data_IF_547990278553
#
_entry.id   IF_547990278553
#
_cell.length_a   1.000
_cell.length_b   1.000
_cell.length_c   1.000
_cell.angle_alpha   90.00
_cell.angle_beta   90.00
_cell.angle_gamma   90.00
#
_symmetry.space_group_name_H-M   'P 1'
#
loop_
_entity.id
_entity.type
_entity.pdbx_description
1 polymer ?
#
# COMPACT_ATOMS: atom_id res chain seq x y z
N UNK A 1 -3.50 -11.34 -40.95
CA UNK A 1 -4.29 -10.93 -39.53
C UNK A 1 -2.98 -11.24 -38.26
N UNK A 2 -2.95 -10.42 -37.28
CA UNK A 2 -2.05 -10.95 -36.05
C UNK A 2 -2.48 -11.65 -35.45
N UNK A 3 -1.79 -12.73 -34.88
CA UNK A 3 -1.91 -14.16 -33.88
C UNK A 3 -2.00 -13.38 -32.45
N UNK A 4 -3.14 -14.38 -31.64
CA UNK A 4 -3.44 -13.18 -30.42
C UNK A 4 -3.19 -14.99 -29.42
N UNK A 5 -2.44 -14.47 -28.22
CA UNK A 5 -2.30 -16.25 -27.47
C UNK A 5 -3.66 -16.09 -26.86
N UNK A 6 -4.42 -16.62 -26.61
CA UNK A 6 -5.39 -17.61 -25.37
C UNK A 6 -4.52 -17.65 -23.93
N UNK A 7 -5.27 -16.81 -23.25
CA UNK A 7 -3.78 -17.20 -21.90
C UNK A 7 -4.94 -17.45 -20.87
N UNK A 8 -4.27 -18.50 -19.34
CA UNK A 8 -5.04 -19.50 -18.54
C UNK A 8 -5.27 -17.90 -17.70
N UNK A 9 -6.70 -17.09 -17.27
CA UNK A 9 -6.43 -16.38 -16.54
C UNK A 9 -6.23 -16.30 -15.25
N UNK A 10 -6.14 -15.13 -14.33
CA UNK A 10 -5.81 -15.49 -12.84
C UNK A 10 -7.23 -15.08 -12.05
N UNK A 11 -8.24 -16.42 -12.03
CA UNK A 11 -9.56 -16.86 -11.52
C UNK A 11 -9.21 -16.97 -9.92
N UNK A 12 -8.52 -16.07 -9.37
CA UNK A 12 -8.64 -16.24 -7.84
C UNK A 12 -6.87 -15.67 -7.02
N UNK A 13 -7.17 -15.15 -6.07
CA UNK A 13 -5.60 -14.66 -5.46
C UNK A 13 -4.45 -15.43 -5.37
N UNK A 14 -5.09 -16.94 -5.34
CA UNK A 14 -4.31 -17.90 -4.08
C UNK A 14 -3.99 -19.23 -5.18
N UNK A 15 -4.52 -19.04 -6.57
CA UNK A 15 -4.90 -19.91 -7.60
C UNK A 15 -3.78 -20.48 -8.35
N UNK A 16 -3.13 -21.22 -8.74
CA UNK A 16 -1.39 -21.41 -9.36
C UNK A 16 -1.61 -22.17 -10.69
N UNK A 17 -2.84 -22.89 -10.29
CA UNK A 17 -3.30 -23.98 -11.51
C UNK A 17 -4.79 -23.94 -11.47
N UNK A 18 -5.38 -24.12 -12.90
CA UNK A 18 -6.73 -24.76 -13.08
C UNK A 18 -6.99 -25.73 -14.35
N UNK A 19 -7.69 -26.72 -13.69
CA UNK A 19 -8.21 -28.38 -14.62
C UNK A 19 -9.04 -27.46 -15.88
N UNK A 20 -8.95 -27.70 -17.50
CA UNK A 20 -9.98 -27.64 -18.36
C UNK A 20 -10.73 -29.03 -18.10
N UNK A 21 -12.00 -28.61 -17.94
CA UNK A 21 -13.48 -29.61 -18.08
C UNK A 21 -13.75 -29.70 -19.28
N UNK A 22 -13.90 -28.20 -19.85
CA UNK A 22 -14.98 -27.93 -21.01
C UNK A 22 -14.50 -27.14 -22.09
N UNK A 23 -14.49 -27.34 -23.20
CA UNK A 23 -13.66 -26.84 -24.51
C UNK A 23 -15.01 -26.31 -25.44
N UNK A 24 -15.68 -25.35 -24.92
CA UNK A 24 -16.53 -24.47 -26.06
C UNK A 24 -16.54 -24.14 -27.75
N UNK A 25 -15.22 -23.66 -27.79
CA UNK A 25 -14.75 -23.73 -29.22
C UNK A 25 -14.15 -24.68 -30.24
N UNK A 26 -13.83 -24.35 -31.19
CA UNK A 26 -13.22 -24.90 -32.11
C UNK A 26 -12.52 -23.86 -33.51
N UNK A 27 -10.90 -24.94 -34.10
CA UNK A 27 -10.73 -23.61 -34.61
C UNK A 27 -11.09 -23.61 -36.33
N UNK A 28 -11.42 -22.18 -36.25
CA UNK A 28 -12.30 -21.57 -37.81
C UNK A 28 -13.46 -20.89 -37.34
N UNK A 29 -14.14 -21.15 -35.38
CA UNK A 29 -14.96 -20.29 -34.97
C UNK A 29 -14.84 -19.03 -34.88
N UNK A 30 -15.52 -18.25 -35.36
CA UNK A 30 -15.79 -16.64 -34.90
C UNK A 30 -16.38 -16.48 -33.80
N UNK A 31 -15.53 -15.54 -32.82
CA UNK A 31 -15.74 -15.32 -31.40
C UNK A 31 -15.78 -14.38 -31.04
N UNK A 32 -16.50 -13.35 -30.40
CA UNK A 32 -17.13 -12.16 -29.88
C UNK A 32 -16.11 -11.65 -28.83
N UNK A 33 -15.75 -10.79 -28.10
CA UNK A 33 -15.25 -10.00 -27.19
C UNK A 33 -15.59 -10.58 -25.90
N UNK A 34 -15.16 -11.06 -25.15
CA UNK A 34 -16.10 -12.14 -23.03
C UNK A 34 -16.76 -12.84 -23.44
N UNK A 35 -16.67 -13.34 -24.59
CA UNK A 35 -17.47 -14.49 -25.20
C UNK A 35 -16.76 -16.05 -24.50
N UNK A 36 -17.83 -16.72 -23.71
CA UNK A 36 -16.64 -17.86 -22.96
C UNK A 36 -16.55 -18.96 -23.56
N UNK A 37 -15.13 -19.31 -23.51
CA UNK A 37 -14.21 -20.46 -24.47
C UNK A 37 -14.44 -21.82 -23.72
N UNK A 38 -13.49 -21.47 -22.36
CA UNK A 38 -13.46 -22.67 -21.68
C UNK A 38 -14.31 -22.82 -20.80
N UNK A 39 -14.29 -24.33 -19.79
CA UNK A 39 -14.16 -24.17 -18.43
C UNK A 39 -13.76 -24.63 -17.93
N UNK A 40 -13.14 -24.18 -17.00
CA UNK A 40 -11.89 -24.93 -16.02
C UNK A 40 -12.51 -25.06 -14.29
N UNK A 41 -12.12 -25.80 -13.99
CA UNK A 41 -12.24 -26.00 -12.47
C UNK A 41 -10.63 -26.02 -11.33
N UNK A 42 -11.49 -25.50 -10.51
CA UNK A 42 -10.40 -25.20 -9.33
C UNK A 42 -10.91 -25.60 -8.21
N UNK A 43 -9.58 -25.84 -7.39
CA UNK A 43 -10.03 -26.49 -5.80
C UNK A 43 -11.02 -26.28 -5.61
N UNK A 44 -11.93 -25.06 -5.39
CA UNK A 44 -13.06 -24.18 -4.95
C UNK A 44 -14.02 -24.19 -5.74
N UNK A 45 -14.11 -24.19 -7.67
CA UNK A 45 -15.19 -23.92 -8.37
C UNK A 45 -14.71 -24.09 -9.91
N UNK A 46 -15.92 -24.21 -10.11
CA UNK A 46 -15.80 -24.21 -11.98
C UNK A 46 -15.80 -22.78 -12.44
N UNK A 47 -15.38 -22.46 -13.11
CA UNK A 47 -15.33 -20.82 -13.56
C UNK A 47 -15.30 -21.14 -15.12
N UNK A 48 -15.42 -19.57 -15.95
CA UNK A 48 -15.48 -19.63 -17.17
C UNK A 48 -14.46 -18.64 -17.69
N UNK A 49 -13.65 -19.19 -18.39
CA UNK A 49 -12.76 -18.76 -19.48
C UNK A 49 -12.94 -17.95 -20.63
N UNK A 50 -13.42 -16.56 -20.51
CA UNK A 50 -13.81 -15.42 -21.16
C UNK A 50 -12.56 -15.01 -22.82
N UNK A 51 -12.75 -14.61 -23.68
CA UNK A 51 -12.36 -14.09 -25.05
C UNK A 51 -11.47 -13.03 -24.41
N UNK A 52 -10.34 -12.62 -24.83
CA UNK A 52 -9.97 -10.86 -25.09
C UNK A 52 -10.40 -10.25 -25.91
N UNK A 53 -10.42 -10.46 -26.88
CA UNK A 53 -11.03 -9.51 -28.34
C UNK A 53 -11.72 -10.41 -29.25
N UNK A 54 -12.48 -10.22 -30.14
CA UNK A 54 -13.09 -10.41 -31.08
C UNK A 54 -12.17 -10.73 -32.45
N UNK A 55 -12.50 -12.12 -32.82
CA UNK A 55 -11.53 -12.73 -33.95
C UNK A 55 -11.86 -14.29 -34.45
N UNK A 56 -11.03 -14.76 -35.11
CA UNK A 56 -11.68 -16.09 -35.25
C UNK A 56 -10.33 -17.46 -34.47
N UNK A 57 -10.69 -18.09 -34.21
CA UNK A 57 -10.05 -19.04 -33.33
C UNK A 57 -8.83 -20.04 -34.33
N UNK A 58 -7.36 -19.70 -34.61
CA UNK A 58 -6.56 -19.91 -35.15
C UNK A 58 -6.37 -22.04 -34.62
N UNK A 59 -6.31 -21.76 -33.06
CA UNK A 59 -5.89 -23.36 -32.72
C UNK A 59 -6.31 -23.00 -30.94
N UNK A 60 -7.01 -24.07 -30.65
CA UNK A 60 -6.79 -24.69 -29.15
C UNK A 60 -5.64 -25.79 -29.10
N UNK A 61 -5.19 -25.46 -28.00
CA UNK A 61 -3.72 -26.14 -27.55
C UNK A 61 -4.04 -26.36 -26.26
N UNK A 62 -5.06 -26.59 -25.56
CA UNK A 62 -6.09 -26.86 -24.15
C UNK A 62 -6.52 -28.22 -24.52
N UNK A 63 -6.30 -29.02 -23.65
CA UNK A 63 -6.82 -30.43 -23.79
C UNK A 63 -7.54 -30.48 -22.39
N UNK A 64 -9.25 -30.96 -22.62
CA UNK A 64 -9.58 -31.53 -21.67
C UNK A 64 -9.44 -32.54 -20.75
N UNK A 65 -9.25 -32.16 -19.37
CA UNK A 65 -8.64 -33.43 -18.17
C UNK A 65 -6.96 -32.56 -17.99
N UNK A 66 -6.73 -31.52 -18.47
CA UNK A 66 -5.53 -31.26 -18.33
C UNK A 66 -5.22 -30.05 -17.59
N UNK A 67 -4.26 -30.20 -16.31
CA UNK A 67 -4.31 -28.66 -15.42
C UNK A 67 -3.45 -28.06 -16.44
N UNK A 68 -3.18 -26.50 -16.32
CA UNK A 68 -2.76 -24.98 -16.79
C UNK A 68 -2.25 -24.39 -15.50
N UNK A 69 -0.91 -23.93 -15.39
CA UNK A 69 -0.96 -22.72 -14.40
C UNK A 69 -1.32 -21.22 -15.29
N UNK A 70 -1.45 -20.29 -14.54
CA UNK A 70 -1.90 -19.07 -14.71
C UNK A 70 -0.85 -18.79 -15.87
N UNK A 71 -1.30 -17.93 -16.95
CA UNK A 71 -0.41 -17.32 -18.17
C UNK A 71 -0.24 -18.08 -18.82
N UNK A 72 -0.20 -20.15 -18.65
CA UNK A 72 -0.10 -21.23 -19.88
C UNK A 72 -1.10 -20.03 -21.12
N UNK A 73 -0.46 -20.25 -22.23
CA UNK A 73 -0.89 -20.84 -23.58
C UNK A 73 -2.45 -21.40 -23.61
N UNK A 74 -3.65 -21.20 -23.88
CA UNK A 74 -4.44 -22.16 -24.30
C UNK A 74 -5.49 -22.23 -25.16
N UNK A 75 -4.70 -21.42 -26.11
CA UNK A 75 -4.78 -21.29 -27.78
C UNK A 75 -4.29 -20.10 -28.80
N UNK A 76 -4.81 -19.68 -29.43
CA UNK A 76 -4.47 -18.60 -30.46
C UNK A 76 -5.55 -18.19 -31.39
N UNK A 77 -6.43 -16.81 -30.82
CA UNK A 77 -7.04 -16.32 -31.96
C UNK A 77 -6.41 -15.67 -33.31
N UNK A 78 -6.87 -15.12 -34.46
CA UNK A 78 -6.35 -14.10 -35.37
C UNK A 78 -7.62 -12.99 -34.86
N UNK A 79 -7.45 -11.72 -34.53
CA UNK A 79 -7.51 -10.51 -34.85
C UNK A 79 -7.12 -9.12 -35.19
N UNK A 80 -8.08 -8.63 -35.55
CA UNK A 80 -7.27 -7.20 -36.45
C UNK A 80 -7.12 -6.13 -35.34
N UNK A 81 -5.89 -5.66 -36.38
CA UNK A 81 -5.11 -4.51 -35.09
C UNK A 81 -5.72 -3.69 -34.28
N UNK A 82 -7.21 -3.09 -35.03
CA UNK A 82 -8.26 -2.70 -34.17
C UNK A 82 -8.36 -3.10 -32.53
N UNK A 83 -9.11 -4.48 -33.32
CA UNK A 83 -9.78 -5.19 -31.78
C UNK A 83 -8.28 -5.66 -30.94
N UNK A 84 -7.06 -5.65 -31.30
CA UNK A 84 -6.01 -5.88 -30.46
C UNK A 84 -5.78 -4.79 -29.52
N UNK A 85 -5.93 -3.84 -30.28
CA UNK A 85 -5.60 -2.00 -29.22
C UNK A 85 -6.50 -1.72 -28.58
N UNK A 86 -7.88 -1.88 -29.28
CA UNK A 86 -9.12 -2.27 -28.43
C UNK A 86 -9.14 -2.65 -26.90
N UNK A 87 -8.66 -4.37 -27.51
CA UNK A 87 -8.44 -5.02 -26.05
C UNK A 87 -7.36 -4.77 -24.99
N UNK A 88 -6.42 -3.78 -25.58
CA UNK A 88 -4.98 -3.58 -24.80
C UNK A 88 -3.90 -4.20 -24.61
N UNK A 89 -4.19 -5.06 -25.84
CA UNK A 89 -2.89 -6.51 -26.06
C UNK A 89 -1.78 -5.49 -27.02
N UNK A 90 -0.58 -5.18 -26.31
CA UNK A 90 0.24 -5.16 -27.20
C UNK A 90 0.83 -6.18 -28.41
N UNK A 91 1.05 -5.61 -29.09
CA UNK A 91 1.89 -6.62 -30.37
C UNK A 91 3.01 -7.72 -30.07
N UNK A 92 2.45 -8.74 -30.30
CA UNK A 92 3.66 -9.86 -29.94
C UNK A 92 4.84 -9.92 -30.80
N UNK A 93 6.19 -9.14 -30.26
CA UNK A 93 7.52 -9.01 -30.46
C UNK A 93 8.00 -10.39 -31.03
N UNK A 94 8.67 -10.64 -32.02
CA UNK A 94 8.87 -12.72 -32.62
C UNK A 94 10.31 -12.31 -31.69
N UNK A 95 9.76 -12.83 -30.08
CA UNK A 95 10.56 -13.63 -29.30
C UNK A 95 10.38 -15.24 -29.18
N UNK A 96 11.59 -15.82 -29.93
CA UNK A 96 11.56 -17.33 -29.72
C UNK A 96 11.87 -17.55 -28.48
N UNK A 97 11.39 -18.94 -28.43
CA UNK A 97 11.21 -19.59 -26.78
C UNK A 97 12.38 -19.42 -26.53
N UNK A 98 13.16 -18.91 -25.38
CA UNK A 98 13.79 -18.98 -24.75
C UNK A 98 14.06 -20.07 -23.57
N UNK A 99 14.83 -20.94 -24.09
CA UNK A 99 15.05 -22.27 -22.99
C UNK A 99 15.37 -21.51 -21.62
N UNK A 100 15.06 -21.92 -20.36
CA UNK A 100 15.40 -21.62 -18.93
C UNK A 100 16.80 -21.45 -18.83
N UNK A 101 17.20 -20.18 -18.28
CA UNK A 101 18.82 -20.23 -18.40
C UNK A 101 19.10 -21.37 -17.09
N UNK A 102 20.32 -22.06 -17.37
CA UNK A 102 20.43 -22.89 -16.27
C UNK A 102 21.10 -21.95 -14.96
N UNK A 103 21.01 -22.42 -13.64
CA UNK A 103 21.67 -21.76 -12.66
C UNK A 103 23.13 -21.19 -12.43
N UNK A 104 22.95 -20.04 -13.02
CA UNK A 104 24.78 -19.56 -12.49
C UNK A 104 24.74 -19.67 -11.01
N UNK A 105 25.45 -20.23 -10.43
CA UNK A 105 26.46 -19.87 -9.21
C UNK A 105 27.04 -18.94 -8.98
N UNK A 106 26.01 -17.59 -8.25
CA UNK A 106 26.88 -16.38 -7.99
C UNK A 106 26.92 -16.91 -6.64
N UNK A 107 27.98 -17.18 -6.08
CA UNK A 107 28.76 -16.71 -4.27
C UNK A 107 28.46 -15.79 -4.28
N UNK A 108 27.00 -15.16 -2.97
CA UNK A 108 27.70 -14.31 -2.54
C UNK A 108 26.97 -14.61 -0.72
N UNK A 109 28.19 -14.64 -0.45
CA UNK A 109 27.91 -15.28 0.81
C UNK A 109 27.91 -13.97 1.96
N UNK A 110 26.47 -13.92 2.46
CA UNK A 110 26.28 -13.01 3.44
C UNK A 110 25.75 -14.11 4.64
N UNK A 111 27.01 -14.62 5.48
CA UNK A 111 26.73 -15.70 6.17
C UNK A 111 25.99 -14.93 7.73
N UNK A 112 25.07 -14.48 7.48
CA UNK A 112 24.61 -14.44 9.25
C UNK A 112 24.57 -15.75 10.11
N UNK A 113 26.33 -15.68 10.55
CA UNK A 113 26.77 -16.63 11.93
C UNK A 113 25.88 -16.10 12.89
N UNK A 114 25.16 -17.16 13.07
CA UNK A 114 24.68 -17.32 14.43
C UNK A 114 25.46 -18.06 15.23
N UNK A 115 26.00 -17.82 16.12
CA UNK A 115 26.78 -18.86 17.08
C UNK A 115 26.12 -19.86 17.80
N UNK A 116 26.18 -21.29 17.03
CA UNK A 116 25.85 -22.21 17.50
C UNK A 116 26.75 -22.55 18.98
N UNK A 117 26.34 -22.47 19.80
CA UNK A 117 26.72 -22.65 21.51
C UNK A 117 25.21 -22.85 22.42
N UNK A 118 24.07 -23.28 22.25
CA UNK A 118 24.25 -24.49 23.23
C UNK A 118 23.11 -25.52 23.41
N UNK A 119 23.50 -27.03 22.55
CA UNK A 119 22.61 -28.15 23.01
C UNK A 119 22.57 -28.51 24.47
N UNK A 120 21.24 -27.92 24.37
CA UNK A 120 20.91 -28.63 25.84
C UNK A 120 19.81 -29.90 25.47
N UNK A 121 21.16 -30.78 25.82
CA UNK A 121 20.31 -32.19 25.51
C UNK A 121 18.59 -32.50 26.74
N UNK A 122 18.02 -32.66 25.93
CA UNK A 122 16.41 -32.99 26.83
C UNK A 122 15.53 -33.48 26.04
N UNK A 123 15.66 -34.98 26.10
CA UNK A 123 14.77 -36.02 25.61
C UNK A 123 13.40 -36.22 26.43
N UNK A 124 12.14 -35.29 25.99
CA UNK A 124 11.13 -35.44 26.16
C UNK A 124 10.10 -35.22 25.25
N UNK A 125 9.69 -35.30 24.16
CA UNK A 125 9.01 -35.17 23.56
C UNK A 125 7.49 -34.69 24.12
N UNK A 126 7.18 -33.97 24.73
CA UNK A 126 5.71 -33.74 24.99
C UNK A 126 5.06 -33.47 23.54
N UNK A 127 4.02 -34.23 23.15
CA UNK A 127 2.89 -34.28 22.40
C UNK A 127 2.45 -32.72 22.84
N UNK A 128 2.01 -32.07 21.26
CA UNK A 128 1.77 -30.78 21.59
C UNK A 128 0.33 -30.51 21.55
N UNK A 129 0.01 -30.64 22.57
CA UNK A 129 -1.60 -30.22 22.86
C UNK A 129 -2.31 -29.04 22.27
N UNK A 130 -2.52 -29.44 21.29
CA UNK A 130 -2.93 -28.08 20.10
C UNK A 130 -4.27 -27.56 21.22
N UNK A 131 -4.07 -26.19 21.52
CA UNK A 131 -5.06 -25.71 22.06
C UNK A 131 -6.85 -25.60 21.42
N UNK A 132 -7.29 -26.29 22.02
CA UNK A 132 -8.54 -25.95 21.38
C UNK A 132 -9.30 -24.83 21.80
N UNK A 133 -9.10 -23.94 21.01
CA UNK A 133 -9.67 -22.62 21.16
C UNK A 133 -10.99 -22.83 20.86
N UNK A 134 -12.14 -22.63 21.64
CA UNK A 134 -13.53 -22.81 21.29
C UNK A 134 -13.88 -21.13 21.13
N UNK A 135 -13.39 -21.23 20.32
CA UNK A 135 -13.81 -19.51 19.99
C UNK A 135 -13.03 -19.37 18.14
N UNK A 136 -13.79 -19.86 17.28
CA UNK A 136 -13.69 -19.63 16.11
C UNK A 136 -12.93 -18.83 15.78
N UNK A 137 -12.25 -18.92 15.06
CA UNK A 137 -11.00 -17.64 14.68
C UNK A 137 -11.97 -16.90 13.65
N UNK A 138 -11.87 -15.40 13.34
CA UNK A 138 -12.66 -14.58 13.24
C UNK A 138 -12.44 -15.09 11.71
N UNK A 139 -13.85 -15.48 10.99
CA UNK A 139 -13.94 -15.80 9.54
C UNK A 139 -13.07 -15.11 8.93
N UNK A 140 -11.85 -15.02 7.80
CA UNK A 140 -11.75 -13.98 7.12
C UNK A 140 -12.68 -13.69 6.16
N UNK A 141 -13.06 -12.39 6.76
CA UNK A 141 -14.13 -11.66 5.76
C UNK A 141 -14.06 -11.80 4.05
N UNK A 142 -14.48 -12.43 3.20
CA UNK A 142 -14.41 -12.84 2.15
C UNK A 142 -15.32 -11.48 1.14
N UNK A 143 -13.74 -10.64 0.85
CA UNK A 143 -14.64 -9.46 0.31
C UNK A 143 -15.35 -9.16 -1.08
N UNK A 144 -16.31 -10.46 -0.98
CA UNK A 144 -17.69 -10.49 -1.90
C UNK A 144 -18.62 -10.82 -1.00
N UNK A 145 -18.86 -9.85 -0.12
CA UNK A 145 -20.20 -9.77 0.74
C UNK A 145 -21.25 -9.50 -0.71
N UNK A 146 -22.46 -10.13 -1.28
CA UNK A 146 -23.28 -10.01 -2.21
C UNK A 146 -24.28 -9.24 -1.26
N UNK A 147 -24.71 -7.82 -1.78
CA UNK A 147 -25.49 -7.05 -1.17
C UNK A 147 -26.58 -7.21 -2.33
N UNK A 148 -27.61 -7.66 -1.49
CA UNK A 148 -28.84 -7.65 -2.14
C UNK A 148 -29.20 -5.77 -2.03
N UNK A 149 -29.96 -5.79 -3.84
CA UNK A 149 -30.23 -4.08 -4.19
C UNK A 149 -31.35 -3.80 -2.59
N UNK A 150 -31.79 -4.27 -2.16
CA UNK A 150 -32.70 -3.75 -0.71
C UNK A 150 -31.58 -3.89 0.30
N UNK A 151 -30.61 -4.36 0.47
CA UNK A 151 -29.64 -4.54 1.61
C UNK A 151 -28.72 -2.92 1.33
N UNK A 152 -28.28 -2.89 -0.36
CA UNK A 152 -27.69 -1.88 -0.48
C UNK A 152 -28.37 -0.28 -0.84
N UNK A 153 -30.07 0.16 -1.14
CA UNK A 153 -30.51 0.96 -0.53
C UNK A 153 -30.66 1.39 0.59
N UNK A 154 -30.99 0.62 1.66
CA UNK A 154 -31.02 0.40 2.89
C UNK A 154 -29.46 0.80 3.78
N UNK A 155 -28.62 0.41 3.14
CA UNK A 155 -27.11 0.97 3.35
C UNK A 155 -26.47 2.54 3.35
N UNK A 156 -27.30 2.67 2.19
CA UNK A 156 -27.51 3.89 1.31
C UNK A 156 -27.86 5.29 2.17
N UNK A 157 -29.08 5.07 2.74
CA UNK A 157 -29.80 5.38 3.83
C UNK A 157 -29.39 5.63 4.47
N UNK A 158 -28.96 5.28 5.31
CA UNK A 158 -28.06 4.94 6.60
C UNK A 158 -26.55 5.39 6.40
N UNK A 159 -25.91 5.86 5.34
CA UNK A 159 -25.12 6.30 5.00
C UNK A 159 -23.51 5.43 5.42
N UNK A 160 -23.73 3.81 5.41
CA UNK A 160 -23.04 2.92 5.99
C UNK A 160 -22.67 2.28 4.47
N UNK A 161 -21.74 1.65 4.52
CA UNK A 161 -20.38 1.32 3.87
C UNK A 161 -20.34 -0.77 3.37
N UNK A 162 -20.08 -1.11 2.84
CA UNK A 162 -19.44 -2.35 2.92
C UNK A 162 -18.77 -2.93 4.52
N UNK A 163 -17.53 -2.31 4.77
CA UNK A 163 -16.73 -2.18 5.55
C UNK A 163 -17.67 -2.27 6.84
N UNK A 164 -18.51 -1.74 6.97
CA UNK A 164 -19.34 -1.59 8.13
C UNK A 164 -20.23 -2.50 8.29
N UNK A 165 -20.41 -3.24 7.72
CA UNK A 165 -20.78 -5.47 8.07
C UNK A 165 -20.13 -6.02 8.21
N UNK A 166 -18.91 -6.09 8.27
CA UNK A 166 -17.78 -6.84 8.58
C UNK A 166 -17.96 -7.50 10.10
N UNK A 167 -18.18 -7.21 10.68
CA UNK A 167 -18.90 -7.28 12.07
C UNK A 167 -19.88 -7.89 12.04
N UNK A 168 -21.11 -7.70 11.16
CA UNK A 168 -22.16 -9.14 11.32
C UNK A 168 -22.06 -10.27 10.85
N UNK A 169 -22.40 -11.06 12.17
CA UNK A 169 -22.35 -12.36 11.74
C UNK A 169 -23.45 -12.57 11.12
N UNK A 170 -23.40 -13.24 9.95
CA UNK A 170 -24.17 -13.78 8.88
C UNK A 170 -25.03 -15.33 9.01
N UNK A 171 -26.30 -15.26 8.69
CA UNK A 171 -26.70 -16.32 8.98
C UNK A 171 -27.56 -17.40 7.98
N UNK A 172 -27.12 -16.32 6.90
CA UNK A 172 -27.71 -16.93 5.14
C UNK A 172 -26.27 -18.05 4.81
N UNK A 173 -26.68 -18.96 3.55
CA UNK A 173 -25.92 -20.24 3.42
C UNK A 173 -24.16 -19.28 3.15
N UNK A 174 -23.41 -19.79 3.46
CA UNK A 174 -22.32 -19.90 3.64
C UNK A 174 -21.11 -19.07 3.86
N UNK A 175 -22.37 -18.44 5.74
CA UNK A 175 -22.29 -17.22 6.41
C UNK A 175 -22.50 -15.80 6.11
N UNK A 176 -23.60 -15.58 4.45
CA UNK A 176 -23.97 -14.37 4.33
C UNK A 176 -24.93 -13.54 5.39
N UNK A 177 -24.11 -12.45 5.17
CA UNK A 177 -25.32 -11.33 5.83
C UNK A 177 -26.65 -11.34 5.06
N UNK A 178 -27.68 -11.24 6.01
CA UNK A 178 -28.97 -11.34 5.56
C UNK A 178 -29.81 -9.83 5.52
N UNK A 179 -30.81 -9.34 5.22
CA UNK A 179 -31.55 -8.08 5.71
C UNK A 179 -31.75 -8.22 6.75
N UNK A 180 -32.39 -9.69 7.76
CA UNK A 180 -32.54 -9.94 8.49
C UNK A 180 -31.76 -9.49 10.01
N UNK A 181 -30.70 -9.91 9.37
CA UNK A 181 -29.12 -10.00 10.07
C UNK A 181 -28.80 -8.58 10.38
N UNK A 182 -28.83 -7.99 9.11
CA UNK A 182 -28.94 -6.22 9.23
C UNK A 182 -29.67 -5.42 9.74
N UNK A 183 -30.72 -6.00 9.81
CA UNK A 183 -31.91 -4.78 10.62
C UNK A 183 -31.89 -5.02 12.03
N UNK A 184 -31.41 -6.56 12.46
CA UNK A 184 -31.34 -7.14 13.67
C UNK A 184 -29.80 -6.61 14.51
N UNK A 185 -28.87 -6.13 13.60
CA UNK A 185 -27.52 -5.27 14.11
C UNK A 185 -28.02 -3.93 14.15
N UNK A 186 -28.55 -3.25 13.35
CA UNK A 186 -29.26 -1.91 13.33
C UNK A 186 -29.77 -1.33 14.67
N UNK A 187 -30.82 -2.61 14.71
CA UNK A 187 -31.78 -2.63 16.22
C UNK A 187 -30.38 -2.69 17.27
N UNK A 188 -30.17 -3.35 17.56
CA UNK A 188 -29.02 -3.39 18.25
C UNK A 188 -28.46 -2.37 18.70
N UNK A 189 -27.79 -1.42 17.62
CA UNK A 189 -27.05 -0.37 17.47
C UNK A 189 -27.59 0.53 18.21
N UNK A 190 -28.91 0.89 17.84
CA UNK A 190 -29.78 1.51 18.53
C UNK A 190 -30.09 1.87 19.79
N UNK A 191 -30.10 0.68 20.89
CA UNK A 191 -29.95 0.57 21.95
C UNK A 191 -28.23 1.16 22.85
N UNK A 192 -27.60 1.36 22.06
CA UNK A 192 -26.16 2.15 22.40
C UNK A 192 -26.64 3.50 22.69
N UNK A 193 -25.67 4.29 23.31
CA UNK A 193 -25.65 5.91 23.02
C UNK A 193 -25.09 6.53 21.97
N UNK A 194 -25.76 6.97 20.86
CA UNK A 194 -24.57 7.27 20.00
C UNK A 194 -25.31 8.82 19.72
N UNK A 195 -23.70 9.20 19.00
CA UNK A 195 -23.18 10.71 18.57
C UNK A 195 -23.07 10.74 17.36
N UNK A 196 -23.62 11.95 16.53
CA UNK A 196 -23.18 12.44 15.12
C UNK A 196 -21.75 12.75 15.15
N UNK A 197 -21.17 12.46 14.15
CA UNK A 197 -19.86 12.81 13.72
C UNK A 197 -19.43 14.06 12.80
N UNK A 198 -18.35 14.82 13.63
CA UNK A 198 -17.99 15.94 12.78
C UNK A 198 -17.98 15.80 11.58
N UNK A 199 -18.25 16.32 10.54
CA UNK A 199 -17.85 16.51 8.96
C UNK A 199 -16.29 16.34 9.02
N UNK A 200 -15.78 16.79 9.65
CA UNK A 200 -14.22 16.21 9.71
C UNK A 200 -13.80 15.03 9.83
N UNK A 201 -14.63 14.49 10.82
CA UNK A 201 -14.27 12.96 11.43
C UNK A 201 -14.88 11.82 9.92
N UNK A 202 -16.03 12.64 9.28
CA UNK A 202 -16.67 11.74 8.34
C UNK A 202 -15.49 11.62 6.74
N UNK A 203 -15.11 13.19 7.19
CA UNK A 203 -13.92 13.49 5.72
C UNK A 203 -12.97 12.64 5.93
N UNK A 204 -12.21 12.67 7.25
CA UNK A 204 -11.26 11.63 7.85
C UNK A 204 -11.23 10.09 7.45
N UNK A 205 -12.56 9.79 7.95
CA UNK A 205 -13.19 8.35 7.68
C UNK A 205 -13.32 7.89 6.09
N UNK A 206 -13.42 8.80 5.31
CA UNK A 206 -13.43 8.81 4.02
C UNK A 206 -12.10 8.38 3.18
N UNK A 207 -10.97 9.36 3.22
CA UNK A 207 -9.77 9.26 2.93
C UNK A 207 -9.20 8.24 3.59
N UNK A 208 -9.12 8.14 4.88
CA UNK A 208 -8.39 6.52 5.63
C UNK A 208 -8.90 4.97 4.78
N UNK A 209 -10.12 5.19 4.53
CA UNK A 209 -11.01 3.98 3.93
C UNK A 209 -10.14 3.47 1.89
N UNK A 210 -10.90 5.04 1.32
CA UNK A 210 -9.23 5.26 -0.13
C UNK A 210 -8.11 4.88 0.32
N UNK A 211 -7.62 5.31 1.18
CA UNK A 211 -6.07 4.98 1.81
C UNK A 211 -5.90 3.66 1.74
N UNK A 212 -6.88 2.98 3.01
CA UNK A 212 -6.17 1.71 2.88
C UNK A 212 -6.73 0.33 1.91
N UNK A 213 -7.20 1.16 0.56
CA UNK A 213 -7.14 0.14 -0.55
C UNK A 213 -6.05 0.08 -1.32
N UNK A 214 -4.83 0.53 -1.18
CA UNK A 214 -3.44 0.03 -1.39
C UNK A 214 -2.71 -0.75 -0.26
N UNK A 215 -1.72 -1.78 -0.68
CA UNK A 215 -0.67 -2.55 0.02
C UNK A 215 -0.19 -1.47 0.44
N UNK A 216 -0.02 -0.99 1.91
CA UNK A 216 0.69 -0.16 2.48
C UNK A 216 1.99 -1.13 3.21
N UNK A 217 2.98 -0.18 3.26
CA UNK A 217 4.20 -0.75 4.36
C UNK A 217 4.95 0.17 4.68
N UNK A 218 5.82 0.05 5.41
CA UNK A 218 6.27 1.03 6.92
C UNK A 218 7.58 0.15 7.23
N UNK A 219 8.83 1.22 6.92
CA UNK A 219 9.97 1.01 7.55
C UNK A 219 10.44 1.94 8.32
N UNK A 220 10.95 1.43 9.48
CA UNK A 220 12.04 2.84 10.31
C UNK A 220 13.26 2.10 10.63
N UNK A 221 13.79 3.65 10.45
CA UNK A 221 15.05 4.15 10.76
C UNK A 221 15.10 5.18 11.73
N UNK A 222 16.55 4.57 12.73
CA UNK A 222 16.98 5.80 13.71
C UNK A 222 17.70 6.31 13.41
N UNK A 223 17.33 7.37 14.11
CA UNK A 223 18.56 8.96 13.28
C UNK A 223 18.99 9.59 14.55
N UNK A 224 19.95 9.85 14.96
CA UNK A 224 20.96 10.21 15.75
C UNK A 224 20.89 12.47 15.56
N UNK A 225 20.13 12.95 16.40
CA UNK A 225 19.66 14.24 16.54
C UNK A 225 20.48 15.31 16.92
N UNK A 226 21.45 14.97 17.59
CA UNK A 226 22.61 15.93 17.77
C UNK A 226 23.12 17.09 17.24
N UNK A 227 23.78 16.30 15.66
CA UNK A 227 24.09 17.72 14.79
C UNK A 227 22.54 18.52 14.25
N UNK A 228 21.45 18.05 14.34
CA UNK A 228 20.66 18.54 13.91
C UNK A 228 20.74 19.60 14.70
N UNK A 229 20.03 19.06 16.20
CA UNK A 229 19.66 20.44 17.72
C UNK A 229 20.46 20.99 17.67
N UNK A 230 22.11 21.07 17.42
CA UNK A 230 23.39 21.80 17.60
C UNK A 230 23.06 22.82 16.52
N UNK A 231 22.63 22.53 15.11
CA UNK A 231 22.51 23.69 14.21
C UNK A 231 21.31 24.54 14.53
N UNK A 232 19.81 23.74 14.66
CA UNK A 232 18.56 24.44 15.15
C UNK A 232 19.05 25.23 16.14
N UNK A 233 19.75 24.61 17.37
CA UNK A 233 20.25 25.74 18.42
C UNK A 233 20.88 27.27 18.06
N UNK A 234 21.95 27.19 16.81
CA UNK A 234 22.31 28.34 16.74
C UNK A 234 21.39 29.30 15.67
N UNK A 235 20.36 28.67 15.06
CA UNK A 235 19.77 29.69 14.01
C UNK A 235 18.64 30.01 15.10
N UNK A 236 18.14 31.42 14.28
CA UNK A 236 17.43 32.56 15.11
C UNK A 236 16.42 32.81 13.36
N UNK A 237 15.46 33.04 14.00
CA UNK A 237 14.55 31.82 14.84
C UNK A 237 14.70 30.68 14.61
N UNK A 238 14.52 29.78 15.96
CA UNK A 238 14.81 28.02 15.66
C UNK A 238 13.60 27.17 15.00
N UNK A 239 14.16 26.67 13.38
CA UNK A 239 13.37 26.16 12.96
C UNK A 239 12.92 25.17 13.67
N UNK A 240 11.46 24.18 13.25
CA UNK A 240 11.02 23.30 13.85
C UNK A 240 11.50 21.91 13.41
N UNK A 241 11.64 20.89 13.97
CA UNK A 241 12.12 19.72 13.45
C UNK A 241 10.99 19.03 12.68
N UNK A 242 10.02 19.12 11.91
CA UNK A 242 8.92 19.13 11.23
C UNK A 242 9.57 19.52 9.89
N UNK A 243 10.23 21.00 10.29
CA UNK A 243 10.64 21.82 8.85
C UNK A 243 11.87 21.38 7.87
N UNK A 244 12.70 20.59 9.30
CA UNK A 244 13.75 20.05 8.70
C UNK A 244 13.32 18.49 8.20
N UNK A 245 12.66 17.79 8.54
CA UNK A 245 12.14 16.66 8.10
C UNK A 245 11.03 16.92 6.44
N UNK A 246 10.83 17.87 6.71
CA UNK A 246 10.55 18.56 5.59
C UNK A 246 10.99 18.89 4.21
N UNK A 247 12.43 19.56 4.80
CA UNK A 247 13.22 19.79 4.04
C UNK A 247 14.01 18.86 3.13
N UNK A 248 14.48 17.70 4.42
CA UNK A 248 15.37 16.52 3.87
C UNK A 248 14.23 15.68 2.87
N UNK A 249 12.90 15.43 3.11
CA UNK A 249 12.47 14.61 2.03
C UNK A 249 12.17 15.46 1.13
N UNK A 250 12.46 16.72 0.84
CA UNK A 250 11.74 17.49 -0.30
C UNK A 250 13.29 17.42 -1.15
N UNK A 251 14.29 17.31 -0.79
CA UNK A 251 15.68 17.24 -1.34
C UNK A 251 15.32 15.24 -1.99
N UNK A 252 15.73 14.72 -1.19
CA UNK A 252 15.85 13.13 -1.42
C UNK A 252 14.52 12.67 -2.31
N UNK A 253 13.22 13.60 -2.57
CA UNK A 253 12.28 13.10 -3.40
C UNK A 253 12.79 13.76 -4.97
N UNK A 254 13.30 15.09 -4.88
CA UNK A 254 13.75 15.61 -5.99
C UNK A 254 15.07 15.03 -6.40
N UNK A 255 15.59 14.16 -5.66
CA UNK A 255 16.91 13.38 -6.43
C UNK A 255 16.32 11.98 -7.60
N UNK A 256 15.04 11.58 -7.07
CA UNK A 256 14.49 10.43 -7.52
C UNK A 256 12.75 10.80 -7.04
N UNK A 257 12.37 11.56 -8.34
CA UNK A 257 10.60 11.71 -8.22
C UNK A 257 9.47 10.74 -8.34
N UNK A 258 10.38 9.47 -8.70
CA UNK A 258 9.48 8.30 -8.88
C UNK A 258 9.08 7.36 -7.27
N UNK A 259 9.99 7.65 -6.58
CA UNK A 259 9.22 7.59 -4.99
C UNK A 259 8.20 8.18 -4.60
N UNK A 260 8.02 9.44 -5.29
CA UNK A 260 6.74 10.45 -4.66
C UNK A 260 5.74 10.00 -5.79
N UNK A 261 5.91 8.91 -6.89
CA UNK A 261 5.06 9.18 -8.36
C UNK A 261 3.82 8.20 -7.69
N UNK A 262 2.45 7.81 -8.64
CA UNK A 262 1.47 7.93 -8.26
C UNK A 262 1.81 6.86 -9.47
N UNK A 263 1.02 5.42 -9.06
CA UNK A 263 0.39 3.88 -9.80
C UNK A 263 -0.91 4.50 -10.25
N UNK A 264 -1.03 4.48 -11.82
CA UNK A 264 -2.48 4.72 -12.43
C UNK A 264 -1.86 3.58 -14.16
N UNK A 265 -3.03 2.75 -13.71
CA UNK A 265 -3.17 1.03 -14.69
C UNK A 265 -1.48 1.46 -14.26
N UNK A 266 -0.79 0.82 -15.37
CA UNK A 266 1.01 0.27 -15.31
C UNK A 266 2.04 1.54 -15.85
N UNK A 267 1.40 2.69 -14.98
CA UNK A 267 2.47 3.22 -15.36
C UNK A 267 2.85 4.23 -13.62
N UNK A 268 4.13 4.57 -13.36
CA UNK A 268 4.47 5.88 -12.79
C UNK A 268 4.27 6.75 -12.87
N UNK A 269 3.29 7.78 -12.56
CA UNK A 269 3.29 8.99 -12.95
C UNK A 269 4.17 9.91 -12.23
N UNK A 270 4.93 10.58 -12.20
CA UNK A 270 5.71 11.58 -11.71
C UNK A 270 5.39 12.61 -11.48
N UNK A 271 4.96 13.51 -10.18
CA UNK A 271 4.84 15.28 -9.48
C UNK A 271 5.66 16.04 -10.53
N UNK A 272 5.11 16.89 -10.51
CA UNK A 272 5.55 18.11 -11.43
C UNK A 272 5.84 19.01 -10.85
N UNK A 273 5.70 19.37 -9.53
CA UNK A 273 6.09 19.90 -8.34
C UNK A 273 6.74 19.29 -7.43
N UNK A 274 7.70 19.63 -6.27
CA UNK A 274 7.99 18.94 -4.88
C UNK A 274 7.16 19.81 -4.05
N UNK A 275 5.53 19.45 -3.58
CA UNK A 275 4.73 20.04 -2.92
C UNK A 275 4.47 19.60 -1.75
N UNK A 276 4.91 19.71 -0.86
CA UNK A 276 5.31 19.43 0.88
C UNK A 276 4.01 19.61 1.55
N UNK A 277 2.88 18.11 1.66
CA UNK A 277 2.54 18.46 3.09
C UNK A 277 2.91 18.10 4.30
N UNK A 278 1.92 18.96 5.49
CA UNK A 278 2.52 18.65 6.76
C UNK A 278 1.33 18.67 7.64
N UNK A 279 0.89 17.76 8.88
CA UNK A 279 -0.20 17.14 9.74
C UNK A 279 -0.01 18.79 10.84
N UNK A 280 -0.89 19.01 10.58
CA UNK A 280 -1.19 19.79 11.82
C UNK A 280 -2.66 19.81 12.74
N UNK A 281 -2.41 19.68 13.66
CA UNK A 281 -3.89 19.25 14.80
C UNK A 281 -4.48 20.47 14.86
N UNK A 282 -5.85 19.53 15.14
CA UNK A 282 -7.05 20.50 15.11
C UNK A 282 -7.65 19.86 16.10
N UNK A 283 -8.56 20.99 16.83
CA UNK A 283 -9.61 19.79 17.68
C UNK A 283 -10.35 18.64 17.17
N UNK A 284 -10.72 18.44 16.53
CA UNK A 284 -11.77 17.18 16.17
C UNK A 284 -10.53 16.39 14.83
N UNK A 285 -9.88 16.84 14.64
CA UNK A 285 -8.62 16.38 13.51
C UNK A 285 -7.61 16.71 13.39
N UNK A 286 -7.34 16.35 12.10
CA UNK A 286 -5.47 16.87 11.67
C UNK A 286 -5.92 17.44 10.18
N UNK A 287 -5.32 18.53 9.72
CA UNK A 287 -5.45 19.15 8.49
C UNK A 287 -3.90 19.08 7.88
N UNK A 288 -3.72 19.47 6.49
CA UNK A 288 -2.71 19.15 6.04
C UNK A 288 -1.94 20.20 5.04
N UNK A 289 -2.00 21.17 5.57
CA UNK A 289 -1.74 22.14 4.58
C UNK A 289 -0.55 22.17 3.68
N UNK A 290 -0.21 22.68 2.45
CA UNK A 290 1.17 22.29 1.31
C UNK A 290 1.90 23.92 1.70
N UNK A 291 3.11 23.68 1.48
CA UNK A 291 4.16 24.23 0.99
C UNK A 291 4.80 23.52 -0.19
N UNK A 292 4.61 24.42 -1.24
CA UNK A 292 4.75 24.27 -2.27
C UNK A 292 6.47 24.43 -3.09
N UNK A 293 7.11 23.97 -4.04
CA UNK A 293 8.04 24.16 -4.38
C UNK A 293 8.99 23.57 -3.55
N UNK A 294 9.11 22.55 -2.28
CA UNK A 294 9.51 22.93 -1.23
C UNK A 294 11.10 22.49 -1.35
N UNK A 295 11.64 21.62 -2.52
CA UNK A 295 12.86 21.55 -3.15
C UNK A 295 13.75 22.41 -3.41
N UNK A 296 12.87 24.06 -3.62
CA UNK A 296 13.72 24.79 -4.62
C UNK A 296 13.54 25.49 -3.03
N UNK A 297 13.55 25.63 -1.81
CA UNK A 297 13.55 26.47 -1.09
C UNK A 297 14.15 26.25 0.22
N UNK A 298 14.96 27.24 0.79
CA UNK A 298 15.66 26.82 1.78
C UNK A 298 15.43 26.91 3.08
N UNK A 299 15.43 26.26 4.32
CA UNK A 299 15.06 26.52 5.31
C UNK A 299 14.70 27.64 5.78
N UNK A 300 15.39 29.14 5.85
CA UNK A 300 15.32 30.12 6.18
C UNK A 300 13.91 30.25 5.48
N UNK A 301 13.98 30.02 4.50
CA UNK A 301 12.42 30.88 3.63
C UNK A 301 11.46 30.24 3.73
N UNK A 302 11.57 28.61 4.05
CA UNK A 302 9.67 28.00 4.26
C UNK A 302 9.99 28.40 5.74
N UNK A 303 10.62 28.82 6.83
CA UNK A 303 10.28 29.07 7.95
C UNK A 303 9.19 29.80 8.52
N UNK A 304 8.82 30.75 7.70
CA UNK A 304 8.06 32.25 7.63
C UNK A 304 6.83 31.80 7.65
N UNK A 305 6.73 31.12 6.20
CA UNK A 305 5.48 30.29 5.60
C UNK A 305 5.31 29.01 6.54
N UNK A 306 5.45 28.25 6.80
CA UNK A 306 5.39 27.21 7.17
C UNK A 306 4.58 27.74 9.26
N UNK A 307 5.57 28.49 9.63
CA UNK A 307 4.72 29.24 11.34
C UNK A 307 3.26 29.79 10.97
N UNK A 308 3.25 30.45 9.48
CA UNK A 308 1.84 31.03 9.56
C UNK A 308 1.20 29.70 9.24
N UNK A 309 1.36 28.90 8.21
CA UNK A 309 0.18 27.90 7.93
C UNK A 309 -0.15 27.21 9.17
N UNK A 310 0.60 26.68 10.11
CA UNK A 310 0.69 25.95 11.29
C UNK A 310 -0.43 27.31 12.32
N UNK A 311 0.11 28.30 12.52
CA UNK A 311 -1.25 29.07 13.17
C UNK A 311 -2.53 29.22 12.75
N UNK A 312 -2.25 29.27 11.44
CA UNK A 312 -3.66 29.42 10.09
C UNK A 312 -4.42 27.97 9.71
N UNK A 313 -3.75 27.34 10.17
CA UNK A 313 -4.46 25.53 10.27
C UNK A 313 -5.02 25.45 11.43
N UNK A 314 -4.21 25.93 13.12
CA UNK A 314 -5.14 25.73 14.17
C UNK A 314 -6.23 26.69 13.98
N UNK A 315 -6.45 27.96 13.39
CA UNK A 315 -7.54 28.53 13.40
C UNK A 315 -8.53 28.66 12.42
N UNK A 316 -8.46 27.07 11.74
CA UNK A 316 -8.97 26.29 11.04
C UNK A 316 -9.69 27.92 9.57
N UNK A 317 -8.37 28.73 9.28
CA UNK A 317 -8.19 29.64 7.94
C UNK A 317 -7.12 29.53 7.13
N UNK A 318 -7.00 28.46 6.79
CA UNK A 318 -6.04 28.17 5.57
C UNK A 318 -6.09 29.04 4.49
N UNK A 319 -5.17 29.13 3.44
CA UNK A 319 -5.76 30.11 2.58
C UNK A 319 -5.49 28.81 1.50
N UNK A 320 -6.15 29.55 0.21
CA UNK A 320 -6.82 28.33 -0.93
C UNK A 320 -5.28 27.95 -1.25
N UNK A 321 -4.68 28.52 -1.85
CA UNK A 321 -3.33 28.03 -2.19
C UNK A 321 -2.42 27.05 -0.85
N UNK A 322 -2.50 26.86 -0.07
CA UNK A 322 -2.08 26.24 0.72
C UNK A 322 -3.27 24.98 1.02
N UNK A 323 -3.90 24.90 0.45
CA UNK A 323 -5.04 23.56 0.40
C UNK A 323 -4.93 22.93 -1.17
N UNK A 324 -5.18 21.31 -0.88
CA UNK A 324 -4.46 20.49 -2.33
C UNK A 324 -4.05 19.38 -1.75
N UNK A 325 -3.35 18.44 -2.51
CA UNK A 325 -3.04 17.05 -2.97
C UNK A 325 -1.92 17.44 -3.19
N UNK A 326 -0.58 17.53 -1.86
CA UNK A 326 0.85 17.50 -1.82
C UNK A 326 0.95 16.07 -2.52
N UNK A 327 2.18 16.23 -2.47
CA UNK A 327 2.68 14.76 -2.84
C UNK A 327 3.19 13.55 -1.92
N UNK A 328 3.82 14.32 -0.97
CA UNK A 328 3.71 13.30 0.42
C UNK A 328 3.61 14.16 1.72
N UNK A 329 3.45 13.26 2.94
CA UNK A 329 3.08 14.30 4.15
C UNK A 329 4.07 14.15 5.06
N UNK A 330 5.02 15.08 5.47
CA UNK A 330 5.21 14.99 6.91
C UNK A 330 4.39 14.90 8.23
N UNK A 331 4.21 14.26 9.11
CA UNK A 331 3.99 13.89 10.56
C UNK A 331 4.57 13.93 11.61
N UNK A 332 4.47 14.96 12.35
CA UNK A 332 5.61 14.73 13.59
C UNK A 332 4.46 14.33 14.85
N UNK A 333 4.79 13.40 15.56
CA UNK A 333 3.76 12.87 16.76
C UNK A 333 4.94 12.85 17.95
N UNK A 334 6.36 13.15 18.14
CA UNK A 334 7.40 13.16 18.85
C UNK A 334 6.78 14.30 20.03
N UNK A 335 5.99 15.44 20.17
CA UNK A 335 5.37 16.23 21.16
C UNK A 335 4.44 15.60 21.81
N UNK A 336 4.14 14.55 21.82
CA UNK A 336 2.60 13.45 22.15
C UNK A 336 4.24 12.23 22.88
N UNK A 337 4.94 12.02 22.72
CA UNK A 337 5.80 10.74 23.37
C UNK A 337 5.75 9.77 22.51
N UNK A 338 5.35 9.82 21.45
CA UNK A 338 4.75 8.75 20.63
C UNK A 338 6.13 8.15 19.95
N UNK A 339 7.06 6.79 19.89
CA UNK A 339 8.11 6.43 20.00
C UNK A 339 7.83 5.60 18.38
N UNK A 340 6.89 5.25 18.27
CA UNK A 340 6.51 4.45 17.27
C UNK A 340 4.97 4.35 16.72
N UNK A 341 5.08 3.97 15.27
CA UNK A 341 3.52 4.73 14.68
C UNK A 341 3.42 4.35 13.38
N UNK A 342 2.22 4.01 13.06
CA UNK A 342 2.18 3.40 11.24
C UNK A 342 0.78 4.29 10.62
N UNK A 343 1.55 5.70 10.23
CA UNK A 343 1.38 7.08 9.47
C UNK A 343 0.58 6.44 8.73
N UNK A 344 -0.87 6.97 7.74
CA UNK A 344 -1.19 6.46 7.09
C UNK A 344 -0.91 7.48 5.90
N UNK A 345 -0.62 7.55 4.14
CA UNK A 345 -0.70 8.41 3.46
C UNK A 345 -2.05 8.82 3.05
N UNK A 346 -2.03 9.96 2.60
CA UNK A 346 -3.47 10.52 2.40
C UNK A 346 -3.72 9.61 0.79
N UNK A 347 -5.33 9.55 0.22
CA UNK A 347 -5.57 8.76 -0.78
C UNK A 347 -4.43 8.71 -2.35
N UNK A 348 -3.81 10.72 -2.19
CA UNK A 348 -3.69 10.74 -3.76
C UNK A 348 -1.99 10.52 -3.57
N UNK A 349 -1.15 10.69 -2.11
CA UNK A 349 -0.06 10.56 -1.87
C UNK A 349 1.07 9.01 -1.95
N UNK A 350 1.69 8.52 -2.44
CA UNK A 350 2.25 7.67 -2.20
C UNK A 350 2.87 7.13 -0.99
N UNK A 351 3.28 8.54 -0.30
CA UNK A 351 4.51 8.16 0.85
C UNK A 351 4.13 9.25 1.84
N UNK A 352 4.30 8.79 3.45
CA UNK A 352 3.82 9.52 4.74
C UNK A 352 4.97 9.47 5.11
N UNK A 353 5.66 10.41 6.05
CA UNK A 353 7.15 10.00 6.68
C UNK A 353 6.88 11.06 8.45
N UNK A 354 6.20 10.27 9.11
CA UNK A 354 6.53 10.25 10.67
C UNK A 354 7.89 10.60 11.48
N UNK A 355 7.96 11.57 12.07
CA UNK A 355 9.04 11.88 13.03
C UNK A 355 8.29 11.74 14.37
N UNK A 356 9.25 10.75 15.29
CA UNK A 356 8.98 9.99 16.50
C UNK A 356 9.52 11.42 17.65
N UNK A 357 9.35 10.69 19.01
CA UNK A 357 10.09 11.41 19.97
C UNK A 357 11.23 10.77 19.95
N UNK A 358 12.44 11.83 20.17
CA UNK A 358 13.61 11.22 20.50
C UNK A 358 13.63 10.78 21.96
N UNK A 359 14.18 9.75 21.86
CA UNK A 359 15.35 9.40 22.98
C UNK A 359 16.80 8.91 23.71
N UNK A 360 17.34 9.40 24.37
CA UNK A 360 18.64 9.24 24.90
C UNK A 360 18.80 7.80 24.80
N UNK A 361 19.51 7.28 23.98
CA UNK A 361 20.12 5.91 23.86
C UNK A 361 21.85 5.90 24.25
N UNK A 362 22.26 4.75 24.17
CA UNK A 362 23.77 4.46 24.32
C UNK A 362 24.23 4.14 23.22
N UNK A 363 25.11 4.89 22.94
CA UNK A 363 25.73 4.56 21.31
C UNK A 363 27.56 4.22 21.40
N UNK A 364 27.83 3.14 20.99
CA UNK A 364 29.13 2.40 21.18
C UNK A 364 29.96 3.72 20.27
N UNK A 365 31.26 4.58 21.46
CA UNK A 365 32.19 5.01 20.17
C UNK A 365 33.52 4.37 20.21
N UNK A 366 33.86 3.99 19.20
CA UNK A 366 35.01 3.21 18.79
C UNK A 366 36.49 3.89 19.57
N UNK A 367 36.50 5.20 19.48
CA UNK A 367 37.40 5.84 19.56
C UNK A 367 37.59 6.13 21.08
N UNK A 368 36.84 6.54 22.40
CA UNK A 368 36.66 6.39 23.84
C UNK A 368 36.59 5.17 24.03
N UNK A 369 36.21 4.01 23.34
CA UNK A 369 36.17 2.35 23.58
C UNK A 369 34.67 2.63 24.73
N UNK A 370 34.12 3.42 25.00
CA UNK A 370 32.79 3.45 26.04
C UNK A 370 31.51 3.80 25.24
N UNK A 371 30.02 4.24 26.16
CA UNK A 371 28.98 4.13 25.75
C UNK A 371 29.15 5.51 26.02
N UNK A 372 28.44 6.59 24.98
CA UNK A 372 28.18 7.41 24.84
C UNK A 372 26.60 7.91 24.59
N UNK A 373 26.05 8.96 25.43
CA UNK A 373 24.63 8.72 25.62
C UNK A 373 24.53 9.98 24.33
N UNK A 374 23.49 9.66 23.46
CA UNK A 374 22.91 10.27 22.57
C UNK A 374 21.40 10.19 22.14
N UNK A 375 20.59 11.48 21.51
CA UNK A 375 19.65 11.55 21.03
C UNK A 375 19.12 11.04 20.09
N UNK A 376 18.60 9.93 19.96
CA UNK A 376 17.77 9.60 18.63
C UNK A 376 16.64 9.29 18.81
N UNK A 377 16.19 10.07 17.14
CA UNK A 377 14.57 9.39 16.76
C UNK A 377 14.54 8.61 15.97
N UNK A 378 13.51 7.89 15.95
CA UNK A 378 12.76 7.21 14.73
C UNK A 378 12.15 7.86 13.70
N UNK A 379 12.69 7.92 12.65
CA UNK A 379 11.96 7.71 11.24
C UNK A 379 10.88 7.11 10.64
N UNK A 380 9.73 7.50 10.25
CA UNK A 380 8.99 6.17 9.85
C UNK A 380 8.49 6.58 8.57
N UNK A 381 8.39 5.38 7.65
CA UNK A 381 7.96 5.81 6.34
C UNK A 381 7.40 4.60 6.03
N UNK A 382 5.73 5.15 5.95
CA UNK A 382 5.08 4.58 5.02
C UNK A 382 4.75 4.56 3.53
N UNK A 383 4.34 3.77 3.06
CA UNK A 383 4.28 4.18 1.13
C UNK A 383 3.68 2.74 0.65
N UNK A 384 3.17 2.83 -0.65
CA UNK A 384 2.35 2.42 -1.08
C UNK A 384 3.39 0.95 -1.95
N UNK A 385 3.19 -0.19 -1.44
CA UNK A 385 4.23 -0.98 -1.99
C UNK A 385 3.99 -1.80 -3.40
N UNK A 386 3.32 -0.98 -4.05
CA UNK A 386 2.78 -1.38 -5.12
C UNK A 386 4.19 -0.37 -6.22
N UNK A 387 4.95 0.92 -4.98
CA UNK A 387 5.47 1.63 -5.88
C UNK A 387 6.99 1.58 -5.61
N UNK A 388 7.09 1.58 -3.83
CA UNK A 388 8.01 1.31 -3.52
C UNK A 388 8.12 -0.08 -2.93
N UNK A 389 9.46 -0.81 -2.88
CA UNK A 389 9.98 -1.80 -2.19
C UNK A 389 10.77 -1.55 -0.29
N UNK A 390 10.55 -2.49 0.10
CA UNK A 390 11.51 -2.07 1.04
C UNK A 390 13.27 -1.72 1.32
N UNK A 391 13.91 -1.86 0.24
CA UNK A 391 15.03 -1.58 -0.22
C UNK A 391 15.20 -0.37 -0.53
N UNK A 392 14.31 -0.08 -1.64
CA UNK A 392 13.90 1.74 -1.92
C UNK A 392 13.76 2.79 -0.87
N UNK A 393 12.71 2.33 -0.23
CA UNK A 393 12.38 3.16 0.91
C UNK A 393 13.37 3.38 2.69
N UNK A 394 14.51 2.07 2.14
CA UNK A 394 15.17 2.38 3.22
C UNK A 394 16.29 3.43 3.07
N UNK A 395 16.60 3.18 1.38
CA UNK A 395 17.46 4.08 0.82
C UNK A 395 16.71 5.72 1.02
N UNK A 396 15.53 5.48 0.96
CA UNK A 396 15.30 6.73 0.61
C UNK A 396 15.17 7.76 2.68
N UNK A 397 14.78 6.75 3.45
CA UNK A 397 15.36 7.13 4.61
C UNK A 397 16.76 7.57 5.06
N UNK A 398 17.28 6.42 4.82
CA UNK A 398 19.18 6.92 5.12
C UNK A 398 19.47 7.97 4.23
N UNK A 399 19.11 8.46 2.88
CA UNK A 399 19.15 9.51 2.56
C UNK A 399 19.03 10.97 3.28
N UNK A 400 17.28 10.91 4.08
CA UNK A 400 17.05 11.86 4.56
C UNK A 400 17.84 11.68 6.06
N UNK A 401 18.50 10.67 6.45
CA UNK A 401 18.93 10.55 7.96
C UNK A 401 20.37 11.33 7.41
N UNK A 402 21.08 10.67 6.76
CA UNK A 402 22.31 11.88 6.00
C UNK A 402 22.54 13.16 6.05
N UNK A 403 21.35 13.94 5.33
CA UNK A 403 20.98 15.01 5.08
C UNK A 403 20.38 15.90 6.61
N UNK A 404 19.92 14.87 7.82
CA UNK A 404 19.54 15.45 8.84
C UNK A 404 21.27 15.51 9.76
N UNK A 405 22.45 14.55 9.48
CA UNK A 405 23.75 14.81 10.11
C UNK A 405 24.24 16.10 9.85
N UNK A 406 23.89 16.45 8.16
CA UNK A 406 24.65 17.54 7.37
C UNK A 406 23.57 18.90 7.57
N UNK A 407 23.28 19.20 8.31
CA UNK A 407 21.80 20.11 8.20
C UNK A 407 22.30 21.27 7.69
N UNK A 408 23.23 21.48 7.65
CA UNK A 408 23.78 23.19 6.84
C UNK A 408 23.46 23.04 5.42
N UNK A 409 23.23 21.94 5.01
CA UNK A 409 22.85 21.92 3.17
C UNK A 409 21.37 21.34 2.97
N UNK A 410 20.62 22.13 4.36
CA UNK A 410 18.98 21.87 4.10
C UNK A 410 18.66 23.94 3.81
#
# INVERSE_FOLDING_TARGET
MPRVPIHMPQLGESMAEATVVDIKIAPGDEITADQEIFEVDTDKASMEVTTPCTGTVLEVTATVGQSYVVGATLGFLEATEYEIHRAGLTKPSDTKPVAPPEPKEENDNVHFAIDEKEVIDGSEVQESVTPTVDGGLPVPVRSTVYLSPRMRARMEELGLNSADLAGIPGSGAGGRVTVEDFEKFILDLEKNKMTEASPMRIAVADSMRRSWTRPLATVTVPIVMDALLAHRKAQNPKPGITLYAIRALSIAISENTAVAGRLIGSRIVHPRAIDMGFAVEVEDGVLVPIIRDADKKTLAEMQGPYEELVRRGQARKLPKEAIGTGIATVTNVGPFGITDATPIPLPEQNLVLGVMAGRVMPFWDEESQSFLPKLESKFILSFDHRILDGGAAGRLLNRIGALLQEPEKL
#
